data_IF_211754229128
#
_entry.id   IF_211754229128
#
_cell.length_a   1.000
_cell.length_b   1.000
_cell.length_c   1.000
_cell.angle_alpha   90.00
_cell.angle_beta   90.00
_cell.angle_gamma   90.00
#
_symmetry.space_group_name_H-M   'P 1'
#
loop_
_entity.id
_entity.type
_entity.pdbx_description
1 polymer ?
#
# COMPACT_ATOMS: atom_id res chain seq x y z
N UNK A 1 -1.88 23.12 18.53
CA UNK A 1 -0.70 21.86 18.27
C UNK A 1 -0.33 21.75 17.10
N UNK A 2 1.58 21.80 16.91
CA UNK A 2 1.48 21.40 15.21
C UNK A 2 0.97 20.49 15.27
N UNK A 3 0.52 19.55 13.42
CA UNK A 3 1.07 18.17 13.60
C UNK A 3 2.14 17.63 13.73
N UNK A 4 2.52 16.92 14.93
CA UNK A 4 3.82 16.32 14.97
C UNK A 4 4.03 15.77 13.68
N UNK A 5 5.44 15.60 12.91
CA UNK A 5 5.72 14.55 11.61
C UNK A 5 5.53 13.33 12.01
N UNK A 6 4.96 12.84 11.23
CA UNK A 6 5.06 11.14 11.09
C UNK A 6 6.39 10.83 10.64
N UNK A 7 7.21 9.68 10.81
CA UNK A 7 7.89 9.18 10.30
C UNK A 7 7.96 7.79 9.98
N UNK A 8 8.34 7.09 9.21
CA UNK A 8 8.39 5.71 8.07
C UNK A 8 9.32 5.34 8.76
N UNK A 9 10.38 5.18 9.60
CA UNK A 9 11.47 4.87 10.52
C UNK A 9 12.56 6.16 10.94
N UNK A 10 13.81 5.77 11.67
CA UNK A 10 13.84 6.72 12.57
C UNK A 10 15.07 7.73 11.59
N UNK A 11 14.53 8.63 11.73
CA UNK A 11 15.26 10.02 10.75
C UNK A 11 14.45 9.85 9.79
N UNK A 12 13.23 9.65 9.14
CA UNK A 12 12.83 9.28 7.86
C UNK A 12 11.23 10.11 7.76
N UNK A 13 10.88 11.16 7.50
CA UNK A 13 9.48 11.46 7.29
C UNK A 13 9.18 10.28 6.42
N UNK A 14 7.64 10.27 6.48
CA UNK A 14 6.77 9.82 6.13
C UNK A 14 6.17 10.13 4.95
N UNK A 15 5.93 11.61 4.82
CA UNK A 15 5.59 11.93 3.29
C UNK A 15 6.79 11.49 2.01
N UNK A 16 8.02 12.27 2.54
CA UNK A 16 9.12 11.59 1.66
C UNK A 16 9.35 10.51 1.44
N UNK A 17 9.24 9.55 2.77
CA UNK A 17 9.48 7.99 2.33
C UNK A 17 8.03 7.83 0.95
N UNK A 18 7.24 7.80 1.31
CA UNK A 18 6.17 7.39 0.43
C UNK A 18 6.34 7.68 -1.09
N UNK A 19 6.45 9.20 -1.06
CA UNK A 19 6.71 9.68 -2.31
C UNK A 19 7.72 9.05 -3.21
N UNK A 20 8.70 9.52 -2.36
CA UNK A 20 10.58 8.35 -2.98
C UNK A 20 10.39 7.30 -3.93
N UNK A 21 9.48 6.37 -2.77
CA UNK A 21 9.39 5.08 -3.07
C UNK A 21 8.39 4.72 -3.99
N UNK A 22 7.08 5.34 -3.97
CA UNK A 22 6.10 5.45 -5.46
C UNK A 22 7.15 6.21 -6.75
N UNK A 23 8.29 6.98 -6.35
CA UNK A 23 8.85 7.61 -7.61
C UNK A 23 9.46 6.25 -8.49
N UNK A 24 10.38 5.61 -7.77
CA UNK A 24 11.08 4.85 -7.80
C UNK A 24 10.41 3.41 -8.37
N UNK A 25 9.54 3.16 -7.88
CA UNK A 25 8.46 2.31 -8.47
C UNK A 25 8.05 2.71 -9.74
N UNK A 26 7.86 3.95 -9.96
CA UNK A 26 7.36 4.64 -11.31
C UNK A 26 8.58 4.37 -12.12
N UNK A 27 9.38 4.35 -11.66
CA UNK A 27 10.18 4.36 -12.93
C UNK A 27 11.02 2.83 -13.13
N UNK A 28 11.29 1.84 -11.96
CA UNK A 28 11.67 0.46 -12.22
C UNK A 28 10.93 -0.50 -13.07
N UNK A 29 9.40 -0.32 -12.35
CA UNK A 29 8.51 -0.78 -12.75
C UNK A 29 7.77 -0.92 -13.82
N UNK A 30 8.56 0.28 -15.00
CA UNK A 30 7.86 0.32 -16.14
C UNK A 30 7.62 -1.47 -17.34
N UNK A 31 8.33 -1.64 -16.70
CA UNK A 31 8.49 -3.02 -17.59
C UNK A 31 7.66 -4.42 -16.86
N UNK A 32 7.36 -4.24 -15.70
CA UNK A 32 6.36 -5.08 -15.05
C UNK A 32 4.81 -4.50 -14.92
N UNK A 33 4.73 -3.43 -14.87
CA UNK A 33 3.36 -2.85 -15.57
C UNK A 33 3.09 -3.20 -17.04
N UNK A 34 4.14 -3.08 -18.07
CA UNK A 34 3.43 -3.67 -19.58
C UNK A 34 3.37 -5.28 -19.01
N UNK A 35 4.20 -6.21 -18.50
CA UNK A 35 3.57 -7.14 -18.66
C UNK A 35 2.36 -7.63 -17.69
N UNK A 36 1.96 -6.89 -16.64
CA UNK A 36 1.10 -6.60 -16.04
C UNK A 36 -0.52 -6.41 -16.70
N UNK A 37 -0.06 -5.23 -17.57
CA UNK A 37 -0.99 -4.71 -18.44
C UNK A 37 -1.72 -6.48 -19.49
N UNK A 38 -0.24 -6.65 -19.66
CA UNK A 38 -0.92 -7.98 -21.05
C UNK A 38 -1.87 -8.93 -19.94
N UNK A 39 -1.26 -9.44 -18.83
CA UNK A 39 -1.88 -10.20 -17.82
C UNK A 39 -3.29 -9.79 -17.49
N UNK A 40 -3.48 -8.94 -17.29
CA UNK A 40 -4.97 -8.49 -16.90
C UNK A 40 -5.87 -7.84 -17.72
N UNK A 41 -4.85 -7.94 -18.85
CA UNK A 41 -6.03 -7.01 -20.06
C UNK A 41 -6.15 -5.61 -20.04
N UNK A 42 -5.51 -4.78 -19.08
CA UNK A 42 -5.37 -3.30 -19.09
C UNK A 42 -4.38 -2.17 -19.86
N UNK A 43 -4.64 -1.48 -19.70
CA UNK A 43 -3.65 -0.39 -20.22
C UNK A 43 -1.95 -0.33 -19.50
N UNK A 44 -0.97 -0.31 -20.26
CA UNK A 44 0.15 -0.12 -18.96
C UNK A 44 0.20 0.75 -18.29
N UNK A 45 -0.88 2.15 -18.50
CA UNK A 45 -0.94 3.60 -17.59
C UNK A 45 -1.43 2.84 -16.25
N UNK A 46 -2.87 2.22 -16.51
CA UNK A 46 -3.17 1.79 -15.46
C UNK A 46 -2.71 0.77 -14.78
N UNK A 47 -1.98 -0.38 -15.42
CA UNK A 47 -1.23 -1.08 -14.54
C UNK A 47 -0.09 -0.33 -13.67
N UNK A 48 0.76 0.42 -14.19
CA UNK A 48 1.64 1.61 -13.55
C UNK A 48 0.90 2.51 -12.38
N UNK A 49 -0.18 2.84 -12.46
CA UNK A 49 -0.99 3.39 -11.29
C UNK A 49 -1.41 2.74 -10.40
N UNK A 50 -1.45 0.87 -10.13
CA UNK A 50 -2.15 0.40 -9.78
C UNK A 50 -0.47 0.68 -8.28
N UNK A 51 0.42 -0.30 -9.49
CA UNK A 51 1.44 -0.05 -8.60
C UNK A 51 1.72 1.14 -8.36
N UNK A 52 2.10 2.05 -8.12
CA UNK A 52 2.41 3.44 -7.77
C UNK A 52 1.22 3.36 -6.57
N UNK A 53 0.06 3.52 -6.89
CA UNK A 53 -0.73 3.15 -5.33
C UNK A 53 -0.40 2.19 -4.31
N UNK A 54 -0.14 1.20 -4.67
CA UNK A 54 0.57 0.07 -3.61
C UNK A 54 1.04 1.10 -3.09
N UNK A 55 2.89 0.93 -3.69
CA UNK A 55 3.76 1.90 -2.87
C UNK A 55 3.03 3.09 -2.48
N UNK A 56 2.61 3.82 -2.34
CA UNK A 56 2.07 5.17 -1.74
C UNK A 56 1.36 4.77 -0.59
N UNK A 57 0.74 3.11 -0.69
CA UNK A 57 -0.53 3.00 0.50
C UNK A 57 0.31 1.98 1.61
N UNK A 58 1.93 1.05 1.27
CA UNK A 58 2.00 0.22 1.57
C UNK A 58 2.49 0.64 3.12
N UNK A 59 2.82 1.32 3.19
CA UNK A 59 3.24 2.53 5.00
C UNK A 59 2.15 3.55 5.48
N UNK A 60 1.13 3.45 4.59
CA UNK A 60 0.33 4.77 5.47
C UNK A 60 0.00 4.45 6.90
N UNK A 61 -0.36 2.93 7.17
CA UNK A 61 -0.68 2.63 8.26
C UNK A 61 0.38 3.45 9.27
N UNK A 62 1.71 3.23 9.25
CA UNK A 62 2.82 4.25 9.90
C UNK A 62 1.86 5.68 10.60
N UNK A 63 1.08 6.15 9.62
CA UNK A 63 0.52 7.69 10.34
C UNK A 63 -0.86 6.66 11.64
N UNK A 64 -1.24 6.24 11.81
CA UNK A 64 -2.22 5.33 13.25
C UNK A 64 -1.93 6.06 14.23
N UNK A 65 -2.73 6.60 15.23
CA UNK A 65 -2.72 6.87 16.60
C UNK A 65 -2.36 5.69 17.32
N UNK A 66 -2.42 4.60 17.15
CA UNK A 66 -1.71 3.45 17.80
C UNK A 66 0.30 3.41 17.86
N UNK A 67 0.62 4.51 17.01
CA UNK A 67 1.82 4.36 16.67
C UNK A 67 2.15 5.87 17.95
N UNK A 68 1.42 6.86 18.33
CA UNK A 68 2.05 7.64 19.19
C UNK A 68 3.28 8.51 18.81
N UNK A 69 3.98 8.41 19.62
CA UNK A 69 5.19 9.68 19.31
C UNK A 69 6.10 8.09 18.96
N UNK A 70 6.30 7.01 18.57
CA UNK A 70 7.14 6.09 18.13
C UNK A 70 7.42 6.62 16.80
N UNK A 71 9.16 6.38 16.47
CA UNK A 71 9.80 7.00 15.58
C UNK A 71 10.32 5.65 15.27
N UNK A 72 10.26 4.59 15.27
CA UNK A 72 11.32 3.78 15.38
C UNK A 72 10.50 2.14 15.38
N UNK A 73 9.24 1.64 15.69
CA UNK A 73 8.86 0.54 15.64
C UNK A 73 7.44 0.59 15.51
N UNK A 74 6.55 0.47 14.55
CA UNK A 74 5.36 0.17 13.74
C UNK A 74 4.86 -1.57 13.73
N UNK A 75 4.46 -2.07 14.62
CA UNK A 75 4.06 -3.57 14.35
C UNK A 75 2.80 -3.45 13.22
N UNK A 76 2.88 -4.40 12.48
CA UNK A 76 1.71 -4.46 11.94
C UNK A 76 1.01 -3.33 10.88
N UNK A 77 1.75 -2.43 10.69
CA UNK A 77 0.84 -1.57 9.92
C UNK A 77 0.73 -1.53 9.01
N UNK A 78 1.36 -2.71 7.99
CA UNK A 78 0.45 -3.24 6.69
C UNK A 78 -0.82 -3.74 7.19
N UNK A 79 -1.15 -3.98 8.04
CA UNK A 79 -2.98 -4.36 8.07
C UNK A 79 -3.77 -3.15 8.02
N UNK A 80 -3.20 -1.99 8.76
CA UNK A 80 -3.57 -0.68 8.42
C UNK A 80 -3.78 -0.22 6.83
N UNK A 81 -2.61 -0.34 6.27
CA UNK A 81 -2.31 0.23 5.48
C UNK A 81 -3.16 -0.39 4.18
N UNK A 82 -3.71 -1.62 4.49
CA UNK A 82 -3.94 -2.66 3.47
C UNK A 82 -5.79 -2.44 4.03
N UNK A 83 -6.19 -2.26 5.31
CA UNK A 83 -7.65 -1.79 5.29
C UNK A 83 -8.03 -0.38 4.47
N UNK A 84 -6.89 0.37 4.71
CA UNK A 84 -7.18 2.11 3.97
C UNK A 84 -6.72 1.81 2.72
N UNK A 85 -6.30 1.26 1.74
CA UNK A 85 -6.11 0.96 0.51
C UNK A 85 -7.66 0.57 0.31
N UNK A 86 -7.97 -0.41 1.05
CA UNK A 86 -8.98 -1.16 0.44
C UNK A 86 -10.24 -0.70 0.89
N UNK A 87 -10.39 0.43 1.57
CA UNK A 87 -11.62 1.59 1.66
C UNK A 87 -11.48 2.29 0.74
N UNK A 88 -10.29 3.14 0.25
CA UNK A 88 -10.08 3.83 -1.08
C UNK A 88 -10.89 2.97 -2.57
N UNK A 89 -10.30 1.79 -2.56
CA UNK A 89 -10.92 1.11 -3.31
C UNK A 89 -12.22 0.43 -3.57
N UNK A 90 -13.06 0.74 -2.36
CA UNK A 90 -14.84 0.53 -2.44
C UNK A 90 -15.65 1.61 -2.48
N UNK A 91 -14.58 2.85 -2.25
CA UNK A 91 -15.40 3.79 -2.46
C UNK A 91 -14.79 4.70 -4.09
N UNK A 92 -14.25 4.04 -4.61
CA UNK A 92 -13.95 4.13 -6.16
C UNK A 92 -15.04 3.46 -6.60
N UNK A 93 -15.19 2.48 -6.40
CA UNK A 93 -16.17 1.36 -6.90
C UNK A 93 -17.20 1.89 -6.92
N UNK A 94 -18.26 2.59 -5.53
CA UNK A 94 -19.00 2.71 -5.18
C UNK A 94 -19.81 4.15 -6.66
N UNK A 95 -18.73 4.40 -7.01
CA UNK A 95 -18.72 5.72 -8.08
C UNK A 95 -18.25 5.16 -9.50
N UNK A 96 -17.47 4.42 -9.56
CA UNK A 96 -16.91 4.29 -10.87
C UNK A 96 -16.75 2.47 -10.95
N UNK A 97 -18.03 1.74 -11.53
CA UNK A 97 -18.07 0.37 -12.22
C UNK A 97 -16.91 -0.32 -12.42
N UNK A 98 -16.27 0.58 -13.47
CA UNK A 98 -14.77 -0.19 -14.17
C UNK A 98 -14.04 -0.40 -13.15
N UNK A 99 -13.66 0.36 -11.88
CA UNK A 99 -12.57 -0.35 -10.80
C UNK A 99 -12.72 -2.21 -10.55
N UNK A 100 -11.61 -2.62 -10.86
CA UNK A 100 -11.48 -4.18 -11.26
C UNK A 100 -11.59 -4.63 -9.99
N UNK A 101 -11.75 -4.29 -8.34
CA UNK A 101 -12.24 -4.58 -7.50
C UNK A 101 -12.97 -6.51 -7.33
N UNK A 102 -12.33 -7.18 -6.86
CA UNK A 102 -13.54 -8.34 -7.09
C UNK A 102 -14.14 -8.40 -5.58
N UNK A 103 -15.04 -9.59 -5.67
CA UNK A 103 -15.82 -10.16 -4.58
C UNK A 103 -15.06 -11.10 -3.65
N UNK A 104 -13.76 -11.62 -4.18
CA UNK A 104 -13.15 -12.31 -3.40
C UNK A 104 -11.79 -11.73 -3.72
N UNK A 105 -10.71 -12.17 -2.56
CA UNK A 105 -9.82 -11.88 -3.15
C UNK A 105 -8.69 -12.95 -3.61
N UNK A 106 -9.35 -14.10 -3.94
CA UNK A 106 -8.83 -15.20 -4.53
C UNK A 106 -8.64 -15.09 -5.88
N UNK A 107 -9.53 -14.29 -6.69
CA UNK A 107 -9.31 -13.79 -7.80
C UNK A 107 -8.63 -12.71 -8.52
N UNK A 108 -8.27 -13.26 -9.52
CA UNK A 108 -7.14 -12.55 -10.47
C UNK A 108 -7.21 -11.53 -10.83
N UNK A 109 -6.63 -10.41 -9.52
CA UNK A 109 -7.11 -8.75 -10.71
C UNK A 109 -5.90 -8.25 -10.29
N UNK A 110 -5.54 -6.47 -10.59
CA UNK A 110 -4.97 -6.09 -10.13
C UNK A 110 -5.08 -5.14 -9.15
N UNK A 111 -6.39 -5.00 -8.52
CA UNK A 111 -6.71 -4.95 -7.22
C UNK A 111 -6.08 -5.42 -6.15
N UNK A 112 -6.19 -7.06 -6.61
CA UNK A 112 -5.98 -7.62 -5.85
C UNK A 112 -4.53 -7.76 -5.53
N UNK A 113 -3.60 -7.80 -6.82
CA UNK A 113 -2.35 -7.72 -6.46
C UNK A 113 -2.18 -6.55 -6.02
N UNK A 114 -2.36 -5.14 -5.75
CA UNK A 114 -1.99 -4.10 -5.35
C UNK A 114 -2.45 -4.30 -3.71
N UNK A 115 -3.35 -5.36 -3.12
CA UNK A 115 -3.45 -5.37 -1.78
C UNK A 115 -2.69 -5.96 -1.16
N UNK A 116 -2.37 -7.67 -2.15
CA UNK A 116 -1.24 -8.42 -1.57
C UNK A 116 -0.08 -7.71 -1.50
N UNK A 117 0.69 -7.05 -1.97
CA UNK A 117 1.45 -6.33 -2.31
C UNK A 117 1.87 -5.21 -0.75
N UNK A 118 0.91 -4.54 -0.75
CA UNK A 118 0.81 -3.56 0.23
C UNK A 118 0.71 -4.76 1.57
N UNK A 119 -0.41 -5.92 1.47
CA UNK A 119 -0.51 -6.51 3.16
C UNK A 119 0.71 -7.49 3.21
N UNK A 120 2.22 -7.59 1.93
CA UNK A 120 2.53 -8.88 2.36
C UNK A 120 4.61 -7.76 2.38
N UNK A 121 4.12 -6.72 2.11
CA UNK A 121 5.84 -6.13 1.38
C UNK A 121 7.01 -6.27 2.53
N UNK A 122 6.72 -7.05 4.16
CA UNK A 122 7.12 -7.35 4.85
C UNK A 122 7.36 -8.75 5.18
N UNK A 123 6.21 -9.83 4.70
CA UNK A 123 6.28 -11.19 5.06
C UNK A 123 7.39 -12.33 4.92
N UNK A 124 8.23 -11.59 4.50
CA UNK A 124 9.39 -12.37 4.72
C UNK A 124 10.39 -12.67 6.26
N UNK A 125 9.37 -11.43 7.08
CA UNK A 125 10.25 -11.04 8.46
C UNK A 125 9.03 -11.14 9.32
N UNK A 126 8.25 -11.25 9.19
CA UNK A 126 7.34 -11.67 10.19
C UNK A 126 6.81 -13.35 10.75
N UNK A 127 6.71 -13.16 12.33
CA UNK A 127 6.14 -14.59 12.64
C UNK A 127 5.12 -14.01 12.43
N UNK A 128 3.60 -14.98 11.97
CA UNK A 128 2.40 -14.51 11.95
C UNK A 128 1.50 -14.83 13.22
N UNK A 129 2.01 -15.94 13.89
CA UNK A 129 1.25 -16.76 14.69
C UNK A 129 1.00 -15.88 16.02
N UNK A 130 2.12 -15.30 16.78
CA UNK A 130 2.27 -14.41 17.56
C UNK A 130 1.58 -13.24 17.84
N UNK A 131 1.38 -12.32 16.66
CA UNK A 131 1.34 -11.33 16.60
C UNK A 131 0.17 -10.92 16.43
N UNK A 132 -0.74 -11.75 15.79
CA UNK A 132 -2.46 -11.19 15.65
C UNK A 132 -2.84 -11.86 16.81
N UNK A 133 -2.96 -12.39 17.53
CA UNK A 133 -3.97 -13.03 18.99
C UNK A 133 -3.75 -11.90 19.58
N UNK A 134 -2.59 -11.26 19.51
CA UNK A 134 -2.87 -10.10 21.21
C UNK A 134 -3.00 -8.20 20.34
N UNK A 135 -3.16 -8.72 19.26
CA UNK A 135 -3.29 -7.07 18.46
C UNK A 135 -4.89 -6.90 17.74
N UNK A 136 -5.98 -6.60 18.34
CA UNK A 136 -6.55 -6.34 16.95
C UNK A 136 -6.44 -4.88 16.38
N UNK A 137 -5.90 -6.08 15.09
CA UNK A 137 -4.88 -4.41 14.07
C UNK A 137 -6.18 -4.86 12.80
N UNK A 138 -6.07 -3.30 11.94
CA UNK A 138 -6.73 -3.27 10.84
C UNK A 138 -7.28 -1.92 11.62
N UNK A 139 -8.03 -1.28 10.52
CA UNK A 139 -8.43 0.41 10.28
C UNK A 139 -7.35 1.23 10.58
N UNK A 140 -7.39 2.85 10.28
CA UNK A 140 -6.68 3.52 10.29
C UNK A 140 -7.04 4.80 10.75
N UNK A 141 -7.08 5.26 12.18
CA UNK A 141 -6.72 6.58 13.10
C UNK A 141 -5.47 7.35 12.62
N UNK A 142 -5.61 8.41 11.57
CA UNK A 142 -4.79 8.82 11.27
C UNK A 142 -4.26 10.19 12.65
N UNK A 143 -2.97 10.01 13.16
CA UNK A 143 -2.83 11.06 14.00
C UNK A 143 -2.19 12.25 13.42
N UNK A 144 -1.38 11.67 12.36
CA UNK A 144 -1.16 12.86 11.20
C UNK A 144 -1.41 12.96 10.00
N UNK A 145 -1.74 14.09 8.98
CA UNK A 145 -1.64 13.92 7.55
C UNK A 145 -0.95 13.69 6.22
N UNK A 146 0.72 13.50 7.31
CA UNK A 146 1.61 13.43 6.17
C UNK A 146 1.51 12.75 4.92
N UNK A 147 1.23 11.52 5.18
CA UNK A 147 0.89 10.53 4.02
C UNK A 147 -0.26 11.24 2.95
N UNK A 148 -0.80 12.17 3.29
CA UNK A 148 -1.70 12.60 1.79
C UNK A 148 -0.62 14.10 1.41
N UNK A 149 0.29 14.38 2.05
CA UNK A 149 1.10 15.24 1.41
C UNK A 149 2.01 14.28 -0.40
N UNK A 150 2.25 12.82 0.19
CA UNK A 150 2.82 12.06 -0.22
C UNK A 150 1.98 11.90 -1.98
N UNK A 151 0.71 11.08 -1.55
CA UNK A 151 -0.70 11.11 -2.03
C UNK A 151 -0.97 12.48 -3.13
N UNK A 152 -0.63 13.31 -2.77
CA UNK A 152 -0.89 15.29 -3.58
C UNK A 152 0.25 15.11 -4.54
N UNK A 153 1.19 14.38 -4.18
CA UNK A 153 2.34 14.61 -5.08
C UNK A 153 1.88 13.59 -6.28
N UNK A 154 1.28 12.77 -6.12
CA UNK A 154 1.06 11.51 -6.95
C UNK A 154 0.58 11.98 -8.21
N UNK A 155 1.46 11.94 -9.05
CA UNK A 155 0.24 12.49 -10.79
C UNK A 155 0.06 10.90 -11.67
N UNK A 156 -1.54 10.61 -11.21
CA UNK A 156 -2.02 9.03 -11.93
C UNK A 156 -2.06 9.66 -13.21
N UNK A 157 -1.88 8.72 -14.13
CA UNK A 157 -2.01 8.70 -15.86
C UNK A 157 -3.38 7.88 -16.46
N UNK A 158 -4.29 7.75 -15.49
CA UNK A 158 -5.41 7.43 -15.48
C UNK A 158 -6.38 7.59 -14.84
N UNK A 159 -7.84 8.05 -15.28
CA UNK A 159 -8.78 8.48 -14.65
C UNK A 159 -8.69 7.60 -13.81
N UNK A 160 -8.73 6.17 -13.60
CA UNK A 160 -9.49 5.39 -12.38
C UNK A 160 -8.07 5.73 -11.52
N UNK A 161 -6.91 5.99 -11.60
CA UNK A 161 -5.98 6.46 -10.91
C UNK A 161 -6.01 8.06 -10.33
N UNK A 162 -6.58 8.73 -11.07
CA UNK A 162 -7.04 10.32 -10.43
C UNK A 162 -7.79 9.93 -9.13
N UNK A 163 -9.18 8.70 -9.86
CA UNK A 163 -10.59 8.46 -8.88
C UNK A 163 -9.32 8.16 -7.51
N UNK A 164 -7.97 7.07 -7.43
CA UNK A 164 -7.82 6.73 -6.43
C UNK A 164 -7.38 7.27 -6.00
N UNK A 165 -6.57 8.55 -6.27
CA UNK A 165 -5.77 9.04 -5.59
C UNK A 165 -7.00 10.48 -5.00
N UNK A 166 -8.37 10.87 -5.37
CA UNK A 166 -8.62 11.87 -4.83
C UNK A 166 -9.50 11.12 -3.55
N UNK A 167 -10.23 10.15 -3.41
CA UNK A 167 -10.84 9.50 -2.70
C UNK A 167 -9.63 9.45 -1.32
N UNK A 168 -8.36 8.78 -1.66
CA UNK A 168 -7.49 8.69 -0.60
C UNK A 168 -7.27 10.25 0.25
N UNK A 169 -7.02 10.82 -0.84
CA UNK A 169 -7.35 12.36 0.25
C UNK A 169 -8.50 12.81 0.78
N UNK A 170 -9.24 12.42 0.68
CA UNK A 170 -10.61 12.81 1.45
C UNK A 170 -11.04 12.10 2.49
N UNK A 171 -10.59 10.66 2.39
CA UNK A 171 -10.85 9.77 3.24
C UNK A 171 -10.07 10.36 4.68
N UNK A 172 -11.25 10.17 5.68
CA UNK A 172 -10.35 10.69 7.31
C UNK A 172 -9.73 9.62 7.95
N UNK A 173 -9.83 8.19 7.28
CA UNK A 173 -9.15 7.39 8.27
C UNK A 173 -10.01 6.18 7.18
N UNK A 174 -9.83 4.99 8.21
CA UNK A 174 -10.54 3.93 7.77
C UNK A 174 -10.92 3.12 8.72
N UNK A 175 -12.59 2.12 8.44
CA UNK A 175 -12.76 1.23 9.43
C UNK A 175 -11.98 -0.08 9.47
N UNK A 176 -11.82 -0.37 10.34
CA UNK A 176 -11.41 -2.08 10.68
C UNK A 176 -11.74 -3.40 10.13
N UNK A 177 -11.81 -3.54 8.27
CA UNK A 177 -12.20 -4.40 7.96
C UNK A 177 -11.73 -6.01 8.07
N UNK A 178 -10.35 -5.89 9.02
CA UNK A 178 -9.69 -7.24 8.82
C UNK A 178 -9.36 -7.67 7.27
N UNK A 179 -8.89 -6.96 6.23
CA UNK A 179 -8.77 -7.27 5.19
C UNK A 179 -7.35 -8.18 5.22
N UNK A 180 -6.44 -7.47 5.92
CA UNK A 180 -5.40 -8.49 5.78
C UNK A 180 -5.27 -9.66 6.49
N UNK A 181 -6.30 -10.10 6.81
CA UNK A 181 -6.47 -11.28 7.50
C UNK A 181 -6.99 -12.03 6.43
N UNK A 182 -7.85 -11.75 5.70
CA UNK A 182 -8.28 -12.41 4.53
C UNK A 182 -7.88 -12.80 3.74
N UNK A 183 -6.78 -11.38 3.24
CA UNK A 183 -5.64 -12.25 2.49
C UNK A 183 -4.96 -13.16 2.59
N UNK A 184 -4.70 -12.87 4.09
CA UNK A 184 -3.69 -14.00 4.26
C UNK A 184 -4.42 -15.63 4.49
N UNK A 185 -5.63 -15.46 4.84
CA UNK A 185 -6.40 -17.00 4.22
C UNK A 185 -6.17 -17.40 2.97
N UNK A 186 -6.08 -16.51 1.79
CA UNK A 186 -5.75 -17.01 0.86
C UNK A 186 -4.25 -17.75 0.14
N UNK A 187 -3.36 -16.67 1.11
CA UNK A 187 -2.17 -17.35 0.77
C UNK A 187 -2.17 -18.99 2.14
N UNK A 188 -2.37 -18.99 3.09
CA UNK A 188 -2.94 -20.52 3.70
C UNK A 188 -3.35 -21.65 2.65
N UNK A 189 -4.50 -21.65 2.49
CA UNK A 189 -5.34 -22.28 1.21
C UNK A 189 -4.21 -22.51 0.03
N UNK A 190 -4.55 -21.67 -0.63
CA UNK A 190 -3.27 -21.78 -2.07
C UNK A 190 -3.43 -20.55 -2.44
N UNK A 191 -3.10 -19.48 -2.50
CA UNK A 191 -2.69 -18.67 -4.13
C UNK A 191 -2.82 -19.03 -5.45
N UNK A 192 -3.68 -18.49 -6.34
CA UNK A 192 -3.66 -19.35 -7.84
C UNK A 192 -2.32 -18.52 -8.80
N UNK A 193 -1.97 -19.35 -9.03
CA UNK A 193 -0.58 -18.98 -9.55
C UNK A 193 -0.82 -17.67 -10.56
N UNK A 194 -1.28 -17.30 -10.99
CA UNK A 194 -1.90 -15.76 -11.99
C UNK A 194 -1.40 -15.02 -10.69
N UNK A 195 -2.53 -14.55 -9.81
CA UNK A 195 -2.36 -13.75 -8.70
C UNK A 195 -0.71 -13.78 -8.08
N UNK A 196 -0.22 -15.14 -7.67
CA UNK A 196 0.66 -15.53 -6.89
C UNK A 196 2.00 -14.74 -7.55
N UNK A 197 2.64 -14.69 -9.08
CA UNK A 197 3.53 -14.35 -9.48
C UNK A 197 3.02 -13.25 -10.10
N UNK A 198 2.21 -12.14 -10.52
CA UNK A 198 1.69 -11.10 -10.37
C UNK A 198 2.45 -10.16 -8.80
N UNK A 199 1.66 -10.81 -8.17
CA UNK A 199 2.24 -10.58 -6.35
C UNK A 199 3.49 -10.42 -6.43
N UNK A 200 4.00 -11.67 -6.49
CA UNK A 200 5.75 -11.56 -6.44
C UNK A 200 6.63 -10.52 -7.35
N UNK A 201 6.09 -10.49 -8.44
CA UNK A 201 6.66 -9.10 -8.89
C UNK A 201 7.08 -7.63 -8.79
N UNK A 202 5.32 -7.60 -8.43
CA UNK A 202 5.09 -6.28 -7.93
C UNK A 202 6.10 -6.23 -6.56
N UNK A 203 5.62 -6.88 -5.22
CA UNK A 203 6.25 -6.92 -3.97
C UNK A 203 8.34 -6.87 -4.77
N UNK A 204 8.66 -7.81 -5.56
CA UNK A 204 10.28 -7.21 -5.60
C UNK A 204 10.19 -6.25 -6.07
N UNK A 205 9.51 -5.08 -6.70
CA UNK A 205 10.02 -4.23 -7.28
C UNK A 205 9.86 -2.88 -5.97
N UNK A 206 8.59 -3.08 -5.10
CA UNK A 206 8.35 -2.38 -4.09
C UNK A 206 9.71 -2.41 -3.07
N UNK A 207 9.76 -3.66 -2.60
CA UNK A 207 10.73 -3.83 -1.28
C UNK A 207 12.12 -3.48 -2.45
N UNK A 208 12.46 -3.62 -3.01
CA UNK A 208 13.80 -2.93 -3.71
C UNK A 208 13.59 -1.54 -3.55
N UNK A 209 12.49 -1.08 -3.87
CA UNK A 209 12.35 0.73 -3.95
C UNK A 209 12.25 0.92 -2.13
N UNK A 210 11.83 0.54 -1.47
CA UNK A 210 11.51 0.61 -0.10
C UNK A 210 13.03 1.23 1.00
N UNK A 211 13.85 -0.68 0.45
CA UNK A 211 15.20 -0.77 1.15
C UNK A 211 16.04 0.47 0.45
N UNK A 212 16.07 0.85 -0.76
CA UNK A 212 16.70 1.74 -1.14
C UNK A 212 16.53 3.49 -0.55
N UNK A 213 15.45 3.48 -0.85
CA UNK A 213 14.43 4.60 -0.26
C UNK A 213 15.04 5.70 1.09
N UNK A 214 15.00 4.25 2.02
CA UNK A 214 14.96 4.32 3.79
C UNK A 214 16.29 4.74 3.48
N UNK A 215 17.16 3.71 3.09
CA UNK A 215 18.67 3.84 3.17
C UNK A 215 18.99 5.52 3.06
N UNK A 216 18.43 5.95 1.91
CA UNK A 216 18.71 7.04 1.04
C UNK A 216 18.10 8.35 2.43
N UNK A 217 17.18 8.41 3.07
CA UNK A 217 16.48 9.16 3.66
C UNK A 217 17.17 9.32 4.50
N UNK A 218 17.48 8.17 5.33
CA UNK A 218 17.90 7.74 6.73
C UNK A 218 19.15 8.41 6.92
N UNK A 219 20.07 8.96 6.21
CA UNK A 219 21.34 9.38 5.73
C UNK A 219 21.40 10.95 5.70
N UNK A 220 20.72 11.11 5.33
CA UNK A 220 20.16 13.11 5.25
C UNK A 220 19.70 13.50 6.67
N UNK A 221 19.63 12.87 7.51
CA UNK A 221 19.00 12.84 9.23
C UNK A 221 20.22 13.10 9.94
N UNK A 222 21.29 12.55 9.41
CA UNK A 222 22.55 13.10 10.14
C UNK A 222 23.51 13.78 9.88
#
# INVERSE_FOLDING_TARGET
>A
MAPSECLAGPGEPLALHLADVARCVGIRGIYVARKLAKVFEMSPELAMDFMEFAALMHDVGKADTAYGVSAEYFPLHEARSTDFAYEVMLKVKEKDASMPLRNSFAEPSITNVALFAIAFHHYSHKTYERTYERYSVGGLTPRCYDYRKAIEMWSPRTELGKALRDVALALPGATRSGTHGRLLEVVKKRMPPKLLYAVSAVLGIINECDVEVAKKNRRLST
#
